data_IF_464601534450
#
_entry.id   IF_464601534450
#
_cell.length_a   1.000
_cell.length_b   1.000
_cell.length_c   1.000
_cell.angle_alpha   90.00
_cell.angle_beta   90.00
_cell.angle_gamma   90.00
#
_symmetry.space_group_name_H-M   'P 1'
#
loop_
_entity.id
_entity.type
_entity.pdbx_description
1 polymer ?
#
# COMPACT_ATOMS: atom_id res chain seq x y z
N UNK A 1 14.49 18.15 25.10
CA UNK A 1 14.13 17.90 23.31
C UNK A 1 14.24 19.09 23.06
N UNK A 2 14.78 19.08 21.29
CA UNK A 2 14.62 19.84 20.77
C UNK A 2 14.39 19.89 19.26
N UNK A 3 14.01 20.48 18.07
CA UNK A 3 13.99 19.72 16.81
C UNK A 3 14.21 21.38 15.96
N UNK A 4 14.81 20.77 14.89
CA UNK A 4 14.58 21.88 13.93
C UNK A 4 14.31 21.53 12.61
N UNK A 5 14.22 22.17 11.60
CA UNK A 5 14.01 22.25 10.01
C UNK A 5 14.62 22.31 9.53
N UNK A 6 15.17 21.78 8.57
CA UNK A 6 16.23 21.88 7.29
C UNK A 6 15.84 21.62 6.03
N UNK A 7 15.90 21.96 5.03
CA UNK A 7 16.30 22.14 3.56
C UNK A 7 14.55 20.67 3.46
N UNK A 8 13.40 20.62 3.53
CA UNK A 8 12.77 19.92 3.46
C UNK A 8 12.81 18.56 4.33
N UNK A 9 13.90 19.01 5.76
CA UNK A 9 13.93 17.87 7.08
C UNK A 9 13.48 17.95 7.85
N UNK A 10 13.04 17.51 8.99
CA UNK A 10 12.92 17.55 10.10
C UNK A 10 14.15 16.82 11.28
N UNK A 11 14.43 17.61 12.19
CA UNK A 11 15.70 16.76 13.25
C UNK A 11 14.62 17.15 14.06
N UNK A 12 14.89 16.06 15.22
CA UNK A 12 14.54 15.88 16.88
C UNK A 12 15.64 15.01 17.53
N UNK A 13 16.34 15.79 18.25
CA UNK A 13 17.23 15.70 20.25
C UNK A 13 16.51 15.37 20.84
N UNK A 14 16.45 14.67 21.30
CA UNK A 14 16.03 14.13 22.61
C UNK A 14 17.30 13.67 23.45
N UNK A 15 17.76 14.05 24.55
CA UNK A 15 18.51 14.24 25.19
C UNK A 15 17.76 13.67 26.70
N UNK A 16 18.80 12.36 26.97
CA UNK A 16 18.32 12.03 28.93
C UNK A 16 19.56 12.15 29.45
N UNK A 17 19.51 11.53 30.89
CA UNK A 17 20.78 12.00 31.64
C UNK A 17 21.91 10.99 30.75
N UNK A 18 21.66 9.52 30.26
CA UNK A 18 22.63 8.50 30.10
C UNK A 18 22.96 8.59 28.19
N UNK A 19 22.01 8.67 27.85
CA UNK A 19 21.44 8.91 26.32
C UNK A 19 21.14 9.92 25.26
N UNK A 20 21.64 10.14 24.04
CA UNK A 20 20.96 11.31 23.36
C UNK A 20 20.27 10.23 22.08
N UNK A 21 19.57 10.26 21.73
CA UNK A 21 18.48 10.10 20.55
C UNK A 21 17.95 11.04 19.57
N UNK A 22 19.04 10.76 18.50
CA UNK A 22 18.67 11.49 17.26
C UNK A 22 17.54 11.15 16.36
N UNK A 23 16.69 11.88 15.91
CA UNK A 23 15.68 11.01 14.94
C UNK A 23 15.27 12.55 13.95
N UNK A 24 16.05 11.78 12.40
CA UNK A 24 15.96 12.30 11.15
C UNK A 24 14.62 11.81 10.22
N UNK A 25 14.15 12.93 9.87
CA UNK A 25 12.54 12.44 8.87
C UNK A 25 12.88 13.10 7.92
N UNK A 26 13.13 12.36 7.17
CA UNK A 26 12.90 13.03 5.49
C UNK A 26 12.09 12.22 4.77
N UNK A 27 11.44 13.14 3.58
CA UNK A 27 10.37 12.23 2.75
C UNK A 27 10.13 11.02 2.26
N UNK A 28 11.43 10.75 2.03
CA UNK A 28 11.95 9.41 2.04
C UNK A 28 11.83 8.11 2.81
N UNK A 29 12.13 8.55 4.08
CA UNK A 29 12.65 8.08 5.28
C UNK A 29 12.39 8.46 6.29
N UNK A 30 12.43 7.59 7.56
CA UNK A 30 13.27 8.06 9.04
C UNK A 30 13.99 7.77 9.40
N UNK A 31 14.89 8.06 10.31
CA UNK A 31 16.40 7.43 10.59
C UNK A 31 16.48 7.67 11.61
N UNK A 32 16.68 7.29 12.88
CA UNK A 32 17.30 7.10 14.25
C UNK A 32 18.12 6.35 14.77
N UNK A 33 19.38 7.58 15.53
CA UNK A 33 20.16 6.87 15.90
C UNK A 33 19.76 7.09 17.62
N UNK A 34 20.70 5.82 18.60
CA UNK A 34 20.59 6.32 19.80
C UNK A 34 22.53 6.46 20.07
N UNK A 35 22.92 7.26 20.90
CA UNK A 35 23.99 7.53 20.70
C UNK A 35 24.56 7.75 22.82
N UNK A 36 25.56 7.22 23.21
CA UNK A 36 25.92 7.52 25.08
C UNK A 36 26.05 8.83 24.48
N UNK A 37 25.84 9.89 25.96
CA UNK A 37 25.96 11.26 26.18
C UNK A 37 26.97 12.10 25.78
N UNK A 38 27.71 11.97 24.95
CA UNK A 38 28.95 12.55 24.04
C UNK A 38 27.61 13.57 23.67
N UNK A 39 28.65 15.07 23.22
CA UNK A 39 28.35 16.36 23.21
C UNK A 39 27.35 16.55 21.71
N UNK A 40 25.88 16.68 21.99
CA UNK A 40 25.25 16.23 20.80
C UNK A 40 25.33 17.47 19.28
N UNK A 41 25.87 18.34 19.77
CA UNK A 41 26.83 19.61 19.12
C UNK A 41 27.68 18.91 17.62
N UNK A 42 28.66 18.15 18.29
CA UNK A 42 29.46 17.35 17.48
C UNK A 42 28.86 16.28 16.50
N UNK A 43 27.83 15.65 17.15
CA UNK A 43 27.16 14.82 16.18
C UNK A 43 26.42 15.31 15.39
N UNK A 44 25.74 16.36 15.48
CA UNK A 44 24.86 17.08 14.54
C UNK A 44 25.85 18.10 13.23
N UNK A 45 27.14 18.24 13.47
CA UNK A 45 27.97 18.63 12.41
C UNK A 45 28.52 17.52 11.54
N UNK A 46 28.93 16.23 12.35
CA UNK A 46 29.21 15.25 11.60
C UNK A 46 27.95 14.21 10.59
N UNK A 47 26.79 14.20 11.29
CA UNK A 47 25.59 13.94 10.47
C UNK A 47 25.32 14.29 9.68
N UNK A 48 25.34 15.97 9.40
CA UNK A 48 24.27 16.33 8.45
C UNK A 48 25.31 16.55 7.29
N UNK A 49 26.34 16.36 7.21
CA UNK A 49 27.21 16.58 6.10
C UNK A 49 26.77 18.17 5.86
N UNK A 50 26.84 19.67 6.66
CA UNK A 50 26.71 20.40 6.61
C UNK A 50 28.56 20.52 6.60
N UNK A 51 28.13 21.24 5.16
CA UNK A 51 29.40 21.61 4.54
C UNK A 51 29.76 22.86 5.22
N UNK A 52 30.96 23.20 5.82
CA UNK A 52 31.44 23.79 7.24
C UNK A 52 31.55 25.39 6.17
N UNK A 53 31.95 25.10 5.03
CA UNK A 53 32.23 26.19 4.05
C UNK A 53 31.19 26.57 2.88
N UNK A 54 30.04 25.72 3.04
CA UNK A 54 28.79 26.11 2.38
C UNK A 54 27.65 27.74 3.14
N UNK A 55 28.72 29.00 2.99
CA UNK A 55 28.29 30.03 3.80
C UNK A 55 26.82 30.59 3.09
N UNK A 56 26.63 29.74 2.19
CA UNK A 56 24.86 30.35 1.53
C UNK A 56 23.72 28.94 1.86
N UNK A 57 24.03 27.96 2.73
CA UNK A 57 23.14 27.58 2.88
C UNK A 57 22.34 28.12 3.60
N UNK A 58 20.69 27.14 3.53
CA UNK A 58 19.99 28.03 4.52
C UNK A 58 19.83 27.40 5.84
N UNK A 59 20.21 28.33 6.92
CA UNK A 59 20.42 28.27 8.64
C UNK A 59 19.18 27.47 9.20
N UNK A 60 19.32 26.53 10.04
CA UNK A 60 18.38 25.68 10.51
C UNK A 60 17.57 26.11 11.27
N UNK A 61 16.82 26.03 10.83
CA UNK A 61 15.25 26.55 11.62
C UNK A 61 15.10 26.07 13.14
N UNK A 62 14.80 26.60 14.08
CA UNK A 62 14.77 25.85 15.05
C UNK A 62 12.72 26.11 15.24
N UNK A 63 12.49 24.76 15.49
CA UNK A 63 11.13 24.48 15.89
C UNK A 63 10.57 24.88 17.29
N UNK A 64 9.37 25.26 17.68
CA UNK A 64 8.55 25.91 18.58
C UNK A 64 8.09 24.41 19.55
N UNK A 65 9.15 23.78 20.34
CA UNK A 65 8.48 22.61 20.95
C UNK A 65 7.41 22.35 21.93
N UNK A 66 6.38 21.48 21.88
CA UNK A 66 4.93 21.34 22.06
C UNK A 66 3.63 20.44 21.87
N UNK A 67 3.13 19.66 22.81
CA UNK A 67 2.22 19.04 22.33
C UNK A 67 1.35 19.05 21.11
N UNK A 68 1.21 20.26 20.09
CA UNK A 68 0.97 20.42 18.63
C UNK A 68 1.99 19.92 17.99
N UNK A 69 2.91 20.00 17.62
CA UNK A 69 4.42 19.56 17.18
C UNK A 69 4.62 18.40 17.25
N UNK A 70 4.54 17.62 18.52
CA UNK A 70 4.51 16.01 18.43
C UNK A 70 3.47 16.12 17.76
N UNK A 71 2.26 15.93 18.47
CA UNK A 71 1.19 15.14 17.63
C UNK A 71 1.48 15.42 15.78
N UNK A 72 1.87 16.21 15.65
CA UNK A 72 2.28 16.70 13.91
C UNK A 72 3.35 15.63 13.90
N UNK A 73 4.92 15.41 14.37
CA UNK A 73 5.54 14.66 14.03
C UNK A 73 5.23 13.13 14.10
N UNK A 74 4.20 12.88 15.09
CA UNK A 74 3.59 11.57 15.65
C UNK A 74 2.34 10.74 13.99
N UNK A 75 1.92 12.07 13.51
CA UNK A 75 1.00 11.90 12.36
C UNK A 75 2.30 11.27 11.23
N UNK A 76 3.22 12.60 11.33
CA UNK A 76 4.53 12.24 10.11
C UNK A 76 5.07 10.61 9.91
N UNK A 77 4.94 10.78 11.33
CA UNK A 77 5.94 9.11 11.57
C UNK A 77 5.06 7.75 11.14
N UNK A 78 3.99 8.13 11.22
CA UNK A 78 2.69 6.68 10.52
C UNK A 78 2.57 7.01 9.26
N UNK A 79 2.55 7.90 8.81
CA UNK A 79 2.79 8.45 6.83
C UNK A 79 3.88 7.00 6.67
N UNK A 80 3.36 6.26 5.47
CA UNK A 80 4.43 5.77 5.27
C UNK A 80 5.25 6.33 4.20
N UNK A 81 6.56 6.01 3.71
CA UNK A 81 7.80 6.35 2.92
C UNK A 81 7.60 5.78 1.43
N UNK A 82 6.70 5.29 1.10
CA UNK A 82 6.89 4.11 0.26
C UNK A 82 4.88 4.04 -0.94
N UNK A 83 5.01 3.51 -1.51
CA UNK A 83 3.49 3.61 -2.33
C UNK A 83 2.93 2.72 -1.85
N UNK A 84 1.59 2.75 -1.63
CA UNK A 84 0.56 1.38 -1.01
C UNK A 84 0.05 0.98 -2.29
N UNK A 85 0.14 -0.50 -2.56
CA UNK A 85 -1.44 -1.13 -3.55
C UNK A 85 -1.89 -1.78 -2.97
N UNK A 86 -3.07 -1.43 -3.37
CA UNK A 86 -4.06 -3.00 -2.63
C UNK A 86 -4.70 -3.32 -3.69
N UNK A 87 -4.84 -4.88 -4.58
CA UNK A 87 -5.07 -5.66 -5.20
C UNK A 87 -5.55 -6.68 -4.76
N UNK A 88 -6.89 -6.60 -5.06
CA UNK A 88 -7.84 -8.03 -5.07
C UNK A 88 -7.47 -9.14 -5.42
N UNK A 89 -7.53 -10.22 -4.68
CA UNK A 89 -7.05 -11.52 -5.49
C UNK A 89 -8.51 -12.66 -5.26
N UNK A 90 -9.30 -13.01 -6.20
CA UNK A 90 -10.26 -13.82 -6.42
C UNK A 90 -9.50 -15.41 -6.96
N UNK A 91 -10.39 -16.28 -6.28
CA UNK A 91 -10.31 -17.59 -6.80
C UNK A 91 -11.26 -18.12 -7.48
N UNK A 92 -11.75 -18.39 -9.03
CA UNK A 92 -12.89 -18.94 -9.76
C UNK A 92 -12.72 -20.37 -9.92
N UNK A 93 -13.76 -21.19 -9.30
CA UNK A 93 -14.04 -22.69 -9.48
C UNK A 93 -14.42 -23.02 -10.49
N UNK A 94 -15.50 -21.99 -10.63
CA UNK A 94 -16.24 -22.82 -12.22
C UNK A 94 -16.81 -21.83 -12.74
N UNK A 95 -16.83 -21.56 -14.32
CA UNK A 95 -17.52 -20.69 -15.30
C UNK A 95 -18.73 -20.20 -14.64
N UNK A 96 -19.74 -21.00 -14.29
CA UNK A 96 -21.21 -20.28 -13.44
C UNK A 96 -21.37 -20.14 -11.84
N UNK A 97 -20.04 -19.46 -11.47
CA UNK A 97 -19.87 -19.23 -9.82
C UNK A 97 -20.93 -18.28 -9.48
N UNK A 98 -21.79 -18.14 -8.76
CA UNK A 98 -22.49 -17.51 -8.08
C UNK A 98 -21.06 -16.25 -6.98
N UNK A 99 -21.69 -15.09 -7.23
CA UNK A 99 -20.67 -13.86 -6.28
C UNK A 99 -20.72 -15.02 -4.54
N UNK A 100 -21.50 -15.48 -4.20
CA UNK A 100 -21.71 -16.16 -2.81
C UNK A 100 -20.82 -17.15 -2.75
N UNK A 101 -20.57 -18.12 -4.38
CA UNK A 101 -19.61 -19.02 -4.04
C UNK A 101 -18.33 -18.23 -4.47
N UNK A 102 -18.14 -17.43 -4.98
CA UNK A 102 -17.05 -16.57 -5.40
C UNK A 102 -16.23 -15.79 -3.41
N UNK A 103 -17.24 -15.80 -2.66
CA UNK A 103 -16.78 -15.23 -1.86
C UNK A 103 -16.59 -15.96 -0.25
N UNK A 104 -17.51 -17.70 -0.85
CA UNK A 104 -17.55 -18.34 0.08
C UNK A 104 -16.02 -19.49 0.29
N UNK A 105 -15.16 -19.11 -1.15
CA UNK A 105 -14.07 -19.75 -1.19
C UNK A 105 -13.06 -19.76 -0.18
N UNK A 106 -12.84 -20.52 0.40
CA UNK A 106 -11.79 -21.32 1.00
C UNK A 106 -10.25 -22.35 0.47
N UNK A 107 -9.20 -21.10 0.18
CA UNK A 107 -8.27 -21.94 0.04
C UNK A 107 -8.27 -22.25 -1.91
N UNK A 108 -7.80 -23.00 -2.76
CA UNK A 108 -8.09 -23.51 -4.19
C UNK A 108 -6.98 -24.19 -4.50
N UNK A 109 -6.87 -24.22 -5.64
CA UNK A 109 -6.14 -25.33 -6.43
C UNK A 109 -4.51 -25.50 -5.98
N UNK A 110 -3.96 -26.44 -6.02
CA UNK A 110 -2.09 -26.45 -5.71
C UNK A 110 -1.63 -25.49 -6.60
N UNK A 111 -1.91 -25.03 -8.21
CA UNK A 111 -1.58 -24.56 -9.03
C UNK A 111 -1.87 -22.53 -8.93
N UNK A 112 -2.95 -22.69 -7.88
CA UNK A 112 -3.00 -21.47 -7.80
C UNK A 112 -2.56 -21.33 -6.53
N UNK A 113 -1.96 -22.00 -5.30
CA UNK A 113 -1.30 -21.52 -4.64
C UNK A 113 0.09 -21.62 -4.89
N UNK A 114 0.47 -21.93 -5.69
CA UNK A 114 1.61 -21.88 -6.32
C UNK A 114 2.03 -20.50 -6.79
N UNK A 115 0.87 -20.19 -7.74
CA UNK A 115 0.83 -18.91 -8.29
C UNK A 115 0.54 -17.53 -7.01
N UNK A 116 -0.15 -17.71 -6.22
CA UNK A 116 -0.04 -16.75 -5.12
C UNK A 116 1.36 -16.88 -5.03
N UNK A 117 1.64 -17.72 -4.22
CA UNK A 117 3.49 -18.00 -3.57
C UNK A 117 4.25 -17.13 -5.25
N UNK A 118 4.14 -17.01 -6.19
CA UNK A 118 4.41 -16.05 -7.23
C UNK A 118 4.41 -14.91 -6.98
N UNK A 119 3.15 -14.14 -6.66
CA UNK A 119 3.02 -13.24 -6.58
C UNK A 119 3.56 -12.22 -5.72
N UNK A 120 3.88 -12.92 -4.07
CA UNK A 120 4.63 -12.56 -3.13
C UNK A 120 4.52 -13.30 -1.88
N UNK A 121 5.48 -13.12 -0.50
CA UNK A 121 5.38 -13.40 0.53
C UNK A 121 4.09 -13.35 1.47
N UNK A 122 3.52 -14.39 1.75
CA UNK A 122 1.96 -14.60 2.85
C UNK A 122 2.60 -14.26 3.87
N UNK A 123 1.96 -12.91 4.74
CA UNK A 123 2.30 -12.41 5.52
C UNK A 123 0.85 -12.55 6.48
N UNK A 124 0.97 -12.75 7.75
CA UNK A 124 -0.24 -12.99 8.60
C UNK A 124 -0.83 -11.43 8.83
N UNK A 125 -1.93 -10.77 9.37
CA UNK A 125 -2.33 -9.85 9.27
C UNK A 125 -2.54 -9.03 10.17
N UNK A 126 -1.09 -8.96 10.70
CA UNK A 126 -0.62 -7.87 11.36
C UNK A 126 0.27 -6.79 11.07
N UNK A 127 1.23 -7.08 9.51
CA UNK A 127 2.19 -5.86 8.98
C UNK A 127 2.10 -5.57 7.68
N UNK A 128 1.77 -4.63 7.04
CA UNK A 128 2.10 -4.15 5.99
C UNK A 128 2.13 -4.74 4.70
N UNK A 129 1.58 -3.94 2.99
CA UNK A 129 1.85 -4.26 1.86
C UNK A 129 0.97 -5.72 1.73
N UNK A 130 -0.13 -5.23 1.47
CA UNK A 130 -1.44 -6.17 1.40
C UNK A 130 -1.74 -6.64 -0.67
N UNK A 131 -1.57 -7.55 -0.88
CA UNK A 131 -2.54 -7.83 -1.98
C UNK A 131 -3.55 -8.73 -1.20
N UNK A 132 -4.34 -8.37 -1.34
CA UNK A 132 -5.51 -8.54 -0.27
C UNK A 132 -6.20 -9.97 -1.39
N UNK A 133 -5.77 -11.16 -0.70
CA UNK A 133 -6.30 -12.30 -1.19
C UNK A 133 -7.78 -12.99 -0.19
N UNK A 134 -9.21 -12.46 -1.25
CA UNK A 134 -10.37 -12.72 -0.23
C UNK A 134 -10.19 -14.13 -0.04
N UNK A 135 -9.55 -15.21 -0.52
CA UNK A 135 -9.63 -16.65 -0.40
C UNK A 135 -8.98 -17.39 1.05
N UNK A 136 -7.90 -16.02 1.49
CA UNK A 136 -7.48 -16.40 2.90
C UNK A 136 -7.81 -15.40 3.75
N UNK A 137 -8.70 -14.62 3.86
CA UNK A 137 -9.20 -13.56 4.61
C UNK A 137 -10.19 -15.05 5.84
N UNK A 138 -9.61 -14.83 6.76
CA UNK A 138 -9.95 -16.09 7.93
C UNK A 138 -10.49 -14.59 8.92
N UNK A 139 -12.35 -14.92 9.21
CA UNK A 139 -12.88 -13.94 10.26
C UNK A 139 -12.28 -13.65 11.67
N UNK A 140 -12.23 -12.77 12.10
CA UNK A 140 -11.67 -12.28 13.46
C UNK A 140 -12.56 -13.36 14.28
N UNK A 141 -11.38 -14.33 14.73
CA UNK A 141 -12.21 -14.58 16.49
C UNK A 141 -13.28 -13.69 16.87
N UNK A 142 -14.60 -14.52 16.68
CA UNK A 142 -15.30 -13.07 18.04
C UNK A 142 -15.74 -13.83 19.21
N UNK A 143 -14.26 -14.06 19.94
CA UNK A 143 -13.94 -14.39 21.59
C UNK A 143 -14.30 -13.09 22.08
N UNK A 144 -14.41 -11.47 21.68
CA UNK A 144 -15.00 -10.53 22.64
C UNK A 144 -16.15 -10.24 21.85
N UNK A 145 -17.28 -10.23 22.72
CA UNK A 145 -18.40 -9.65 22.65
C UNK A 145 -18.76 -8.14 23.30
N UNK A 146 -19.36 -7.87 21.85
CA UNK A 146 -20.25 -7.19 22.17
C UNK A 146 -21.62 -7.03 21.73
N UNK A 147 -22.77 -7.08 22.30
CA UNK A 147 -23.92 -7.19 21.82
C UNK A 147 -24.94 -5.63 21.39
N UNK A 148 -24.75 -5.83 20.18
CA UNK A 148 -25.61 -4.72 19.54
C UNK A 148 -25.64 -5.42 17.90
N UNK A 149 -26.02 -6.56 17.63
CA UNK A 149 -26.50 -7.04 16.35
C UNK A 149 -28.20 -7.41 16.53
N UNK A 150 -28.89 -6.62 15.81
CA UNK A 150 -30.76 -6.94 15.97
C UNK A 150 -30.24 -8.09 15.01
N UNK A 151 -31.37 -9.05 15.94
CA UNK A 151 -31.56 -10.54 15.14
C UNK A 151 -32.62 -10.50 14.41
N UNK A 152 -31.66 -10.62 13.09
CA UNK A 152 -32.89 -11.36 11.99
C UNK A 152 -31.45 -11.62 10.74
N UNK A 153 -30.05 -11.23 10.61
CA UNK A 153 -29.14 -12.05 9.53
C UNK A 153 -29.26 -13.13 10.11
N UNK A 154 -28.95 -13.89 8.89
CA UNK A 154 -27.79 -15.34 8.61
C UNK A 154 -26.51 -15.30 9.35
N UNK A 155 -25.43 -15.87 10.28
CA UNK A 155 -24.35 -15.94 10.59
C UNK A 155 -23.56 -15.57 9.27
N UNK A 156 -23.60 -16.31 8.52
CA UNK A 156 -22.94 -16.08 7.13
C UNK A 156 -22.90 -14.79 6.55
N UNK A 157 -23.77 -14.18 6.47
CA UNK A 157 -24.22 -12.89 5.78
C UNK A 157 -23.45 -11.48 6.24
N UNK A 158 -22.70 -11.53 7.62
CA UNK A 158 -21.85 -11.07 8.10
C UNK A 158 -20.62 -10.78 7.36
N UNK A 159 -19.68 -12.02 7.54
CA UNK A 159 -18.77 -12.79 6.80
C UNK A 159 -18.65 -12.17 4.80
N UNK A 160 -19.88 -12.30 4.08
CA UNK A 160 -19.65 -12.20 3.12
C UNK A 160 -19.53 -10.56 3.14
N UNK A 161 -19.76 -9.47 3.47
CA UNK A 161 -20.37 -8.37 3.57
C UNK A 161 -19.06 -7.89 4.04
N UNK A 162 -18.23 -8.59 4.78
CA UNK A 162 -17.04 -7.88 5.22
C UNK A 162 -16.07 -8.24 3.96
N UNK A 163 -15.81 -9.38 3.73
CA UNK A 163 -15.35 -9.66 2.60
C UNK A 163 -15.22 -9.14 1.08
N UNK A 164 -16.37 -9.33 1.05
CA UNK A 164 -17.39 -7.55 -0.05
C UNK A 164 -17.16 -6.38 -0.03
N UNK A 165 -17.03 -6.00 1.23
CA UNK A 165 -16.07 -4.65 1.29
C UNK A 165 -14.78 -4.06 1.09
N UNK A 166 -14.13 -5.34 1.84
CA UNK A 166 -12.62 -5.14 1.22
C UNK A 166 -12.28 -5.23 0.02
N UNK A 167 -12.57 -6.74 -0.73
CA UNK A 167 -12.18 -6.75 -2.31
C UNK A 167 -13.17 -5.95 -3.30
N UNK A 168 -14.31 -5.15 -3.02
CA UNK A 168 -15.49 -4.60 -4.03
C UNK A 168 -14.97 -3.18 -3.91
N UNK A 169 -13.87 -2.86 -3.44
CA UNK A 169 -13.43 -1.43 -3.35
C UNK A 169 -12.18 -1.35 -3.73
N UNK A 170 -11.87 -2.54 -4.46
CA UNK A 170 -10.38 -2.09 -5.07
C UNK A 170 -10.54 -1.72 -6.74
N UNK A 171 -9.65 -1.28 -7.35
CA UNK A 171 -9.61 -0.67 -8.62
C UNK A 171 -9.40 -1.77 -9.71
N UNK A 172 -8.16 -2.83 -9.04
CA UNK A 172 -7.66 -4.22 -9.33
C UNK A 172 -8.14 -5.12 -8.76
N UNK A 173 -8.74 -6.34 -10.04
CA UNK A 173 -8.77 -7.43 -9.42
C UNK A 173 -7.76 -8.35 -10.23
N UNK A 174 -7.19 -9.44 -9.57
CA UNK A 174 -6.40 -10.73 -10.56
C UNK A 174 -7.67 -11.74 -10.17
N UNK A 175 -7.69 -12.57 -11.17
CA UNK A 175 -9.12 -13.39 -11.09
C UNK A 175 -8.33 -14.79 -11.78
N UNK A 176 -7.96 -15.65 -10.91
CA UNK A 176 -7.55 -16.69 -10.79
C UNK A 176 -9.01 -17.47 -11.25
N UNK A 177 -8.90 -18.19 -12.65
CA UNK A 177 -9.85 -18.96 -13.33
C UNK A 177 -9.18 -20.48 -13.55
N UNK A 178 -10.10 -21.65 -12.57
CA UNK A 178 -9.76 -22.87 -12.55
C UNK A 178 -10.62 -23.94 -12.97
N UNK A 179 -10.81 -23.76 -14.54
CA UNK A 179 -11.44 -24.03 -15.45
C UNK A 179 -11.36 -23.98 -17.04
N UNK A 180 -11.57 -24.48 -18.09
CA UNK A 180 -11.42 -24.35 -19.14
C UNK A 180 -12.08 -23.48 -19.73
N UNK A 181 -11.87 -22.12 -19.78
CA UNK A 181 -12.68 -20.99 -20.71
C UNK A 181 -12.90 -21.73 -21.91
N UNK A 182 -13.48 -21.96 -22.66
CA UNK A 182 -13.60 -22.62 -23.99
C UNK A 182 -14.50 -21.48 -24.88
N UNK A 183 -15.35 -20.54 -24.37
CA UNK A 183 -16.31 -19.76 -24.87
C UNK A 183 -15.84 -18.30 -24.53
N UNK A 184 -16.23 -17.53 -25.68
CA UNK A 184 -15.45 -16.17 -25.59
C UNK A 184 -16.57 -15.24 -24.54
N UNK A 185 -15.85 -14.76 -23.95
CA UNK A 185 -16.39 -13.01 -23.21
C UNK A 185 -17.41 -13.65 -22.35
N UNK A 186 -18.61 -14.53 -22.38
CA UNK A 186 -20.08 -14.54 -22.51
C UNK A 186 -19.83 -14.80 -20.77
N UNK A 187 -20.00 -13.97 -20.12
CA UNK A 187 -20.61 -14.14 -18.41
C UNK A 187 -19.02 -14.83 -17.29
N UNK A 188 -18.03 -14.38 -17.70
CA UNK A 188 -16.88 -14.62 -16.54
C UNK A 188 -17.57 -14.07 -14.95
N UNK A 189 -17.51 -14.78 -14.21
CA UNK A 189 -18.15 -14.79 -12.78
C UNK A 189 -17.67 -13.65 -12.53
N UNK A 190 -17.99 -12.58 -11.36
CA UNK A 190 -17.57 -11.19 -11.23
C UNK A 190 -18.44 -11.07 -10.09
N UNK A 191 -17.83 -10.05 -9.17
CA UNK A 191 -17.91 -9.90 -7.39
C UNK A 191 -18.92 -8.48 -8.16
N UNK A 192 -19.91 -8.47 -7.54
CA UNK A 192 -20.83 -7.28 -7.72
C UNK A 192 -20.26 -5.76 -7.16
N UNK A 193 -19.65 -5.13 -7.96
CA UNK A 193 -18.88 -4.24 -6.93
C UNK A 193 -18.85 -2.62 -8.33
N UNK A 194 -18.94 -1.69 -7.21
CA UNK A 194 -18.90 -0.73 -8.27
C UNK A 194 -17.40 -0.08 -8.68
N UNK A 195 -16.26 -0.50 -7.96
CA UNK A 195 -14.65 -0.38 -8.15
C UNK A 195 -14.17 -2.13 -8.60
N UNK A 196 -13.83 -2.12 -9.91
CA UNK A 196 -13.15 -3.29 -10.75
C UNK A 196 -12.95 -2.64 -11.88
N UNK A 197 -11.63 -1.62 -11.87
CA UNK A 197 -11.70 -1.44 -13.28
C UNK A 197 -11.32 -1.46 -14.40
N UNK A 198 -9.66 -2.37 -13.55
CA UNK A 198 -9.15 -3.23 -14.29
C UNK A 198 -9.08 -4.53 -13.70
N UNK A 199 -9.46 -6.04 -14.75
CA UNK A 199 -9.42 -7.39 -13.96
C UNK A 199 -8.57 -7.95 -15.08
N UNK A 200 -7.51 -8.42 -13.91
CA UNK A 200 -6.45 -9.40 -15.21
C UNK A 200 -6.75 -10.79 -14.38
N UNK A 201 -7.26 -11.30 -15.97
CA UNK A 201 -7.70 -13.18 -15.58
C UNK A 201 -6.35 -14.33 -16.00
N UNK A 202 -6.39 -15.02 -14.87
CA UNK A 202 -4.75 -15.81 -14.92
C UNK A 202 -5.57 -17.26 -14.68
N UNK A 203 -5.55 -18.01 -16.04
CA UNK A 203 -6.03 -19.32 -16.36
C UNK A 203 -4.76 -20.28 -16.89
N UNK A 204 -4.28 -21.36 -16.28
CA UNK A 204 -3.33 -22.31 -16.58
C UNK A 204 -3.98 -22.99 -18.44
N UNK A 205 -3.44 -23.23 -18.67
CA UNK A 205 -3.44 -23.92 -20.48
C UNK A 205 -3.75 -25.41 -19.74
N UNK A 206 -4.51 -26.14 -20.15
CA UNK A 206 -4.31 -27.68 -20.47
C UNK A 206 -3.17 -27.51 -21.37
N UNK A 207 -2.68 -28.93 -21.32
CA UNK A 207 -1.92 -29.43 -21.86
C UNK A 207 -0.30 -30.01 -22.13
N UNK A 208 0.30 -29.88 -20.66
CA UNK A 208 1.52 -30.05 -19.98
C UNK A 208 2.45 -28.99 -20.24
N UNK A 209 2.55 -28.12 -20.80
CA UNK A 209 3.24 -26.98 -21.22
C UNK A 209 4.13 -26.11 -19.88
N UNK A 210 3.19 -26.08 -18.99
CA UNK A 210 3.19 -24.89 -17.87
C UNK A 210 2.67 -23.19 -18.53
N UNK A 211 2.05 -23.60 -19.30
CA UNK A 211 1.41 -22.30 -19.87
C UNK A 211 0.18 -22.13 -19.12
N UNK A 212 0.12 -20.24 -18.85
CA UNK A 212 -1.09 -19.57 -18.97
C UNK A 212 -1.07 -19.01 -19.86
N UNK A 213 -2.48 -18.65 -19.91
CA UNK A 213 -3.56 -17.55 -20.80
C UNK A 213 -3.68 -16.49 -19.90
N UNK A 214 -3.64 -15.43 -20.27
CA UNK A 214 -3.53 -14.26 -19.03
C UNK A 214 -4.68 -13.08 -20.05
N UNK A 215 -5.75 -12.25 -19.62
CA UNK A 215 -6.38 -11.37 -20.27
C UNK A 215 -7.05 -10.56 -19.31
N UNK A 216 -6.64 -9.10 -20.00
CA UNK A 216 -6.51 -7.91 -19.14
C UNK A 216 -7.99 -7.05 -19.67
N UNK A 217 -8.87 -6.68 -18.85
CA UNK A 217 -9.96 -5.96 -19.36
C UNK A 217 -9.84 -4.89 -18.83
N UNK A 218 -10.03 -3.80 -19.20
CA UNK A 218 -10.49 -2.59 -18.83
C UNK A 218 -12.04 -1.89 -18.84
N UNK A 219 -12.83 -1.90 -17.58
CA UNK A 219 -13.94 -0.83 -17.98
C UNK A 219 -13.57 0.58 -18.79
N UNK A 220 -12.84 1.34 -18.61
CA UNK A 220 -12.06 2.69 -19.17
C UNK A 220 -11.16 2.57 -19.60
N UNK A 221 -11.22 1.48 -21.06
CA UNK A 221 -10.11 1.09 -21.78
C UNK A 221 -9.92 2.94 -22.51
N UNK A 222 -10.51 3.66 -23.04
CA UNK A 222 -10.29 4.81 -23.93
C UNK A 222 -9.83 5.70 -22.64
N UNK A 223 -9.93 6.21 -21.60
CA UNK A 223 -9.57 7.30 -20.72
C UNK A 223 -8.13 6.51 -19.96
N UNK A 224 -8.13 5.39 -19.66
CA UNK A 224 -7.04 4.75 -19.12
C UNK A 224 -5.48 4.63 -20.01
N UNK A 225 -4.12 5.23 -19.57
CA UNK A 225 -3.42 5.03 -20.15
C UNK A 225 -2.78 3.73 -20.32
N UNK A 226 -1.51 3.07 -21.32
CA UNK A 226 -1.52 1.82 -21.28
C UNK A 226 -0.51 1.85 -19.99
N UNK A 227 -0.72 0.48 -19.50
CA UNK A 227 0.72 0.03 -18.37
C UNK A 227 0.73 -1.25 -18.45
N UNK A 228 1.56 -1.79 -17.70
CA UNK A 228 1.80 -3.29 -17.21
C UNK A 228 2.51 -4.09 -18.56
N UNK A 229 2.96 -5.13 -18.34
CA UNK A 229 3.79 -6.02 -19.50
C UNK A 229 2.32 -6.53 -20.07
N UNK A 230 1.38 -7.06 -19.11
CA UNK A 230 0.22 -7.42 -20.02
C UNK A 230 -1.38 -6.43 -20.26
N UNK A 231 -1.75 -7.27 -21.50
CA UNK A 231 -2.52 -6.69 -22.28
C UNK A 231 -3.44 -7.47 -22.67
N UNK A 232 -4.65 -6.97 -23.14
CA UNK A 232 -5.63 -8.02 -24.21
C UNK A 232 -5.65 -9.57 -23.58
N UNK A 233 -4.94 -10.45 -24.55
CA UNK A 233 -5.33 -12.01 -24.40
C UNK A 233 -3.99 -12.16 -24.38
N UNK A 234 -2.92 -12.92 -23.70
CA UNK A 234 -1.44 -13.18 -23.91
C UNK A 234 -1.32 -14.75 -23.23
N UNK A 235 -0.35 -15.36 -23.62
CA UNK A 235 -0.05 -16.56 -22.92
C UNK A 235 1.28 -16.28 -22.39
N UNK A 236 1.52 -16.94 -21.49
CA UNK A 236 2.46 -16.52 -20.25
C UNK A 236 3.20 -18.39 -19.89
N UNK A 237 4.65 -17.94 -20.03
CA UNK A 237 5.19 -19.67 -19.34
C UNK A 237 4.87 -19.17 -17.71
N UNK A 238 4.13 -20.42 -16.92
CA UNK A 238 3.83 -20.16 -15.56
C UNK A 238 5.33 -19.92 -14.72
N UNK A 239 6.37 -20.07 -14.87
CA UNK A 239 7.64 -19.31 -14.22
C UNK A 239 7.53 -17.62 -14.50
N UNK A 240 6.50 -16.94 -15.44
CA UNK A 240 6.64 -15.78 -15.41
C UNK A 240 5.78 -15.06 -14.97
N UNK A 241 4.48 -15.76 -14.92
CA UNK A 241 3.08 -15.51 -15.15
C UNK A 241 2.85 -14.71 -13.64
N UNK A 242 3.57 -14.88 -12.88
CA UNK A 242 2.93 -14.92 -11.68
C UNK A 242 3.55 -12.74 -11.14
N UNK A 243 4.97 -12.99 -11.94
CA UNK A 243 5.64 -11.59 -11.97
C UNK A 243 4.96 -10.54 -12.98
N UNK A 244 4.55 -10.75 -14.02
CA UNK A 244 3.95 -10.37 -15.08
C UNK A 244 2.32 -9.99 -14.63
N UNK A 245 1.57 -10.72 -13.85
CA UNK A 245 0.47 -10.27 -13.35
C UNK A 245 0.79 -9.21 -12.68
N UNK A 246 1.64 -9.57 -11.26
CA UNK A 246 2.02 -8.77 -10.25
C UNK A 246 2.30 -6.96 -10.36
N UNK A 247 3.34 -7.11 -11.91
CA UNK A 247 4.05 -5.46 -12.85
C UNK A 247 2.56 -5.27 -12.95
N UNK A 248 1.41 -5.75 -13.71
CA UNK A 248 0.21 -5.37 -14.67
C UNK A 248 0.16 -4.66 -13.58
N UNK A 249 -0.62 -5.88 -12.48
CA UNK A 249 -1.97 -5.21 -11.56
C UNK A 249 -1.24 -3.76 -10.78
N UNK A 250 0.24 -3.46 -10.45
CA UNK A 250 0.58 -2.32 -9.53
C UNK A 250 0.33 -1.62 -10.40
N UNK A 251 1.01 -1.66 -12.24
CA UNK A 251 0.89 -0.39 -12.96
C UNK A 251 -0.37 0.05 -13.36
N UNK A 252 -1.27 -1.36 -12.99
CA UNK A 252 -3.32 -0.80 -13.48
C UNK A 252 -3.82 0.01 -12.20
N UNK A 253 -3.30 -0.49 -10.88
CA UNK A 253 -4.00 0.76 -9.88
C UNK A 253 -3.28 1.64 -9.62
N UNK A 254 -2.47 2.24 -10.50
CA UNK A 254 -1.21 3.66 -10.27
C UNK A 254 -2.18 4.22 -11.44
N UNK A 255 -2.78 3.67 -12.77
CA UNK A 255 -3.26 4.73 -13.72
C UNK A 255 -4.91 4.51 -13.45
N UNK A 256 -5.42 3.76 -12.36
CA UNK A 256 -6.99 3.78 -12.10
C UNK A 256 -6.81 5.34 -11.10
N UNK A 257 -5.57 5.31 -9.80
CA UNK A 257 -5.51 5.98 -8.77
C UNK A 257 -5.50 7.35 -9.95
N UNK A 258 -4.87 7.89 -10.90
CA UNK A 258 -4.34 8.77 -12.08
C UNK A 258 -5.89 8.95 -12.22
N UNK A 259 -6.65 8.01 -12.89
CA UNK A 259 -7.74 8.66 -13.68
C UNK A 259 -8.78 9.03 -12.60
N UNK A 260 -8.64 8.27 -11.12
CA UNK A 260 -9.95 9.21 -10.54
C UNK A 260 -9.42 10.15 -9.64
N UNK A 261 -7.79 11.02 -9.96
CA UNK A 261 -7.49 12.25 -9.16
C UNK A 261 -9.00 12.88 -8.49
N UNK A 262 -9.60 13.09 -9.69
CA UNK A 262 -10.90 14.43 -9.15
C UNK A 262 -11.88 13.73 -8.10
N UNK A 263 -11.51 12.68 -7.94
CA UNK A 263 -12.83 12.02 -6.61
C UNK A 263 -11.68 11.79 -5.67
N UNK A 264 -10.61 11.44 -5.30
CA UNK A 264 -9.63 10.85 -4.41
C UNK A 264 -8.69 11.99 -4.31
N UNK A 265 -8.11 12.93 -4.54
CA UNK A 265 -6.81 13.44 -4.77
C UNK A 265 -5.74 12.11 -4.75
N UNK A 266 -5.12 12.04 -5.81
CA UNK A 266 -4.05 11.42 -6.34
C UNK A 266 -2.74 12.36 -5.87
N UNK A 267 -1.82 11.78 -4.02
CA UNK A 267 -0.92 12.09 -4.07
C UNK A 267 0.16 11.12 -3.62
N UNK A 268 1.29 11.08 -3.87
CA UNK A 268 2.35 9.99 -3.87
C UNK A 268 2.10 10.14 -2.29
N UNK A 269 2.86 9.31 -1.69
CA UNK A 269 3.09 9.51 -0.32
C UNK A 269 4.26 10.23 0.46
N UNK A 270 4.93 9.98 -0.75
CA UNK A 270 6.49 10.66 -0.83
C UNK A 270 6.37 12.01 -0.79
N UNK A 271 5.77 12.71 -1.51
CA UNK A 271 4.77 13.50 -2.17
C UNK A 271 4.39 14.63 -0.70
N UNK A 272 3.55 13.68 -0.68
CA UNK A 272 2.24 14.51 0.24
C UNK A 272 3.59 14.45 2.61
N UNK A 273 4.28 13.39 2.30
CA UNK A 273 5.24 13.51 3.19
C UNK A 273 5.87 14.82 3.13
N UNK A 274 6.88 14.95 2.27
CA UNK A 274 7.50 16.36 1.86
C UNK A 274 6.54 17.66 2.08
N UNK A 275 4.90 17.36 1.25
CA UNK A 275 4.33 18.47 2.06
C UNK A 275 4.04 18.85 3.22
N UNK A 276 3.99 17.65 4.12
CA UNK A 276 3.81 17.49 5.99
C UNK A 276 4.77 18.31 6.06
N UNK A 277 5.74 17.67 5.57
CA UNK A 277 7.32 18.05 6.97
C UNK A 277 7.50 19.67 6.09
N UNK A 278 7.10 20.33 4.86
CA UNK A 278 7.51 21.51 5.00
C UNK A 278 6.49 22.88 5.60
N UNK A 279 5.09 22.25 5.60
CA UNK A 279 4.16 22.50 6.50
C UNK A 279 4.60 22.98 7.86
N UNK A 280 5.05 21.63 8.45
CA UNK A 280 5.94 21.65 10.21
C UNK A 280 6.72 22.88 9.56
N UNK A 281 7.45 23.01 9.28
CA UNK A 281 8.68 23.60 8.75
C UNK A 281 8.33 25.54 8.45
N UNK A 282 7.50 25.47 8.30
CA UNK A 282 6.72 26.89 8.39
C UNK A 282 5.98 27.59 9.79
N UNK A 283 4.99 26.05 10.06
CA UNK A 283 4.00 26.70 10.98
C UNK A 283 4.68 26.43 12.61
N UNK A 284 5.61 25.70 12.44
CA UNK A 284 6.51 25.61 13.99
C UNK A 284 7.66 26.58 14.19
N UNK A 285 7.57 27.17 13.19
CA UNK A 285 9.27 27.88 13.51
C UNK A 285 9.26 28.79 14.45
N UNK A 286 10.25 29.23 15.35
CA UNK A 286 10.52 29.98 16.32
C UNK A 286 11.11 30.95 15.91
N UNK A 287 10.08 32.23 16.09
CA UNK A 287 10.34 33.22 15.54
C UNK A 287 11.39 34.30 16.07
N UNK A 288 11.62 33.84 17.73
CA UNK A 288 12.68 34.63 18.16
C UNK A 288 13.92 33.70 18.69
N UNK A 289 14.02 32.47 18.18
CA UNK A 289 15.30 32.05 17.81
C UNK A 289 16.31 32.38 16.61
N UNK A 290 17.66 32.87 16.84
CA UNK A 290 18.38 33.21 15.73
C UNK A 290 18.51 32.07 14.93
N UNK A 291 18.51 31.88 13.43
CA UNK A 291 19.00 30.92 12.15
C UNK A 291 20.29 30.44 13.65
N UNK A 292 20.73 29.25 13.38
CA UNK A 292 21.99 28.21 13.43
C UNK A 292 22.76 28.38 11.77
N UNK A 293 23.80 29.35 11.85
CA UNK A 293 24.99 29.26 10.75
C UNK A 293 25.13 28.41 10.62
#
# INVERSE_FOLDING_TARGET
>A
KMSWYHRGSILTLCTTDRDAVITVRYATNTHTWTLPSNDPMQLMTTVFRLDPLALDSPSMQRLVEGAPLSRALAVLDRSPTYETHKVGVLYVPHDKATEIELLEVVGGSPRYLEFLRGLGEMVPLQHLVMFHVATLMVAPDTSSSSPTATSDSPPDSGRHIAKKRHIGNDFVHIEYLDYDDTDNDDGIPSLGGQFSDVRIFVQPLTGGDDLFRTRVQCKHATTLAPFGPLHGVQVVPGHMVAAAVRLTAIHANLACREMHQDRFEFVLNVEDRLRQIKQIGTRFVDATASPMV
#
